data_IF_128352676214
#
_entry.id   IF_128352676214
#
_cell.length_a   1.000
_cell.length_b   1.000
_cell.length_c   1.000
_cell.angle_alpha   90.00
_cell.angle_beta   90.00
_cell.angle_gamma   90.00
#
_symmetry.space_group_name_H-M   'P 1'
#
loop_
_entity.id
_entity.type
_entity.pdbx_description
1 polymer ?
#
# COMPACT_ATOMS: atom_id res chain seq x y z
N UNK A 1 -57.45 -34.52 -35.59
CA UNK A 1 -58.59 -34.59 -36.29
C UNK A 1 -58.50 -32.88 -36.82
N UNK A 2 -58.53 -32.73 -38.12
CA UNK A 2 -58.60 -31.26 -38.91
C UNK A 2 -57.51 -30.73 -39.37
N UNK A 3 -57.29 -31.26 -40.26
CA UNK A 3 -55.96 -31.01 -41.11
C UNK A 3 -56.89 -29.37 -42.02
N UNK A 4 -55.95 -28.69 -42.10
CA UNK A 4 -56.26 -27.78 -42.99
C UNK A 4 -54.96 -27.04 -43.56
N UNK A 5 -54.90 -27.67 -45.30
CA UNK A 5 -53.66 -27.17 -45.88
C UNK A 5 -54.52 -25.57 -46.38
N UNK A 6 -53.94 -24.66 -46.45
CA UNK A 6 -54.26 -23.37 -47.54
C UNK A 6 -52.70 -23.08 -48.42
N UNK A 7 -53.25 -22.51 -49.62
CA UNK A 7 -51.68 -22.26 -50.34
C UNK A 7 -51.49 -21.48 -50.74
N UNK A 8 -50.01 -21.35 -51.29
CA UNK A 8 -48.84 -20.92 -52.16
C UNK A 8 -49.69 -19.95 -53.25
N UNK A 9 -49.68 -18.46 -52.77
CA UNK A 9 -49.56 -17.78 -54.04
C UNK A 9 -48.28 -16.97 -54.19
N UNK A 10 -48.05 -17.41 -55.36
CA UNK A 10 -46.45 -16.83 -55.98
C UNK A 10 -46.85 -15.68 -56.79
N UNK A 11 -46.36 -14.15 -56.50
CA UNK A 11 -46.19 -13.15 -56.84
C UNK A 11 -45.13 -12.95 -57.37
N UNK A 12 -44.42 -12.90 -58.54
CA UNK A 12 -43.40 -12.33 -59.04
C UNK A 12 -43.38 -11.06 -59.81
N UNK A 13 -43.07 -10.24 -58.82
CA UNK A 13 -42.88 -8.53 -59.27
C UNK A 13 -41.25 -8.43 -59.42
N UNK A 14 -41.44 -8.40 -61.31
CA UNK A 14 -40.82 -7.68 -62.01
C UNK A 14 -39.96 -6.71 -61.81
N UNK A 15 -38.20 -6.56 -60.56
CA UNK A 15 -37.60 -5.17 -60.21
C UNK A 15 -37.01 -5.13 -61.61
N UNK A 16 -37.23 -3.49 -62.29
CA UNK A 16 -36.63 -2.81 -63.22
C UNK A 16 -35.15 -2.50 -62.58
N UNK A 17 -34.21 -2.74 -63.27
CA UNK A 17 -32.98 -2.86 -63.12
C UNK A 17 -32.52 -1.50 -63.66
N UNK A 18 -33.17 -0.31 -63.41
CA UNK A 18 -32.47 1.24 -63.77
C UNK A 18 -31.94 2.08 -62.58
N UNK A 19 -31.93 1.83 -61.16
CA UNK A 19 -31.65 2.05 -59.79
C UNK A 19 -30.23 1.84 -59.64
N UNK A 20 -29.65 1.03 -60.52
CA UNK A 20 -28.11 0.82 -59.46
C UNK A 20 -27.09 1.52 -59.55
N UNK A 21 -26.99 2.03 -60.63
CA UNK A 21 -25.78 3.31 -60.96
C UNK A 21 -25.61 4.46 -60.02
N UNK A 22 -26.74 4.80 -59.78
CA UNK A 22 -26.32 6.05 -58.39
C UNK A 22 -26.16 5.82 -56.58
N UNK A 23 -26.33 5.01 -56.75
CA UNK A 23 -25.95 4.65 -55.32
C UNK A 23 -24.32 3.94 -55.35
N UNK A 24 -23.77 3.74 -56.36
CA UNK A 24 -21.98 3.36 -55.92
C UNK A 24 -21.49 4.47 -56.03
N UNK A 25 -21.67 5.89 -55.86
CA UNK A 25 -21.29 7.11 -56.09
C UNK A 25 -20.98 8.07 -54.60
N UNK A 26 -22.28 7.55 -53.83
CA UNK A 26 -22.79 7.87 -52.85
C UNK A 26 -21.82 7.47 -51.54
N UNK A 27 -21.51 5.92 -51.33
CA UNK A 27 -20.90 5.18 -50.71
C UNK A 27 -19.63 5.47 -50.55
N UNK A 28 -18.87 5.77 -51.90
CA UNK A 28 -17.08 6.20 -51.78
C UNK A 28 -17.17 7.09 -50.93
N UNK A 29 -17.76 8.65 -50.95
CA UNK A 29 -17.87 9.39 -50.12
C UNK A 29 -18.19 9.75 -48.71
N UNK A 30 -19.03 8.49 -48.19
CA UNK A 30 -19.28 8.48 -46.72
C UNK A 30 -18.26 7.68 -46.55
N UNK A 31 -17.33 6.93 -46.93
CA UNK A 31 -16.55 5.94 -46.37
C UNK A 31 -15.30 7.02 -45.79
N UNK A 32 -14.81 7.60 -46.85
CA UNK A 32 -13.85 8.70 -47.05
C UNK A 32 -14.03 9.46 -45.52
N UNK A 33 -15.17 10.19 -45.54
CA UNK A 33 -15.38 11.01 -44.39
C UNK A 33 -15.56 9.94 -42.93
N UNK A 34 -15.83 9.00 -42.75
CA UNK A 34 -15.63 8.41 -41.83
C UNK A 34 -13.90 7.90 -41.28
N UNK A 35 -13.39 7.67 -42.06
CA UNK A 35 -11.65 7.05 -42.34
C UNK A 35 -11.24 8.19 -41.67
N UNK A 36 -11.11 9.66 -41.69
CA UNK A 36 -10.80 10.67 -41.93
C UNK A 36 -10.86 11.33 -39.89
N UNK A 37 -12.02 10.91 -39.56
CA UNK A 37 -12.42 10.72 -37.90
C UNK A 37 -11.93 10.03 -37.02
N UNK A 38 -11.53 9.19 -37.66
CA UNK A 38 -10.57 7.75 -37.12
C UNK A 38 -8.88 7.84 -36.75
N UNK A 39 -8.56 9.17 -36.83
CA UNK A 39 -7.14 9.66 -36.97
C UNK A 39 -6.66 10.22 -36.06
N UNK A 40 -7.62 10.65 -35.23
CA UNK A 40 -7.33 11.42 -34.30
C UNK A 40 -7.28 10.75 -32.49
N UNK A 41 -7.59 9.64 -32.28
CA UNK A 41 -7.31 8.90 -31.04
C UNK A 41 -5.79 9.20 -30.71
N UNK A 42 -5.63 10.22 -30.32
CA UNK A 42 -3.95 10.00 -29.01
C UNK A 42 -4.10 9.02 -28.40
N UNK A 43 -2.96 8.12 -28.12
CA UNK A 43 -2.73 6.59 -27.13
C UNK A 43 -3.30 7.47 -25.80
N UNK A 44 -4.48 6.67 -25.05
CA UNK A 44 -4.76 7.17 -23.59
C UNK A 44 -2.86 6.74 -22.75
N UNK A 45 -2.50 7.76 -22.76
CA UNK A 45 -1.38 8.30 -21.79
C UNK A 45 -1.66 7.17 -20.63
N UNK A 46 -1.52 5.79 -19.95
CA UNK A 46 -1.79 5.25 -18.74
C UNK A 46 -0.80 6.13 -17.50
N UNK A 47 -1.02 6.35 -16.66
CA UNK A 47 -0.36 6.93 -15.75
C UNK A 47 0.84 6.18 -15.18
N UNK A 48 1.76 6.51 -14.84
CA UNK A 48 2.73 5.41 -13.91
C UNK A 48 2.09 4.90 -12.96
N UNK A 49 2.34 3.88 -12.99
CA UNK A 49 1.85 3.14 -11.40
C UNK A 49 2.64 3.81 -10.01
N UNK A 50 1.94 4.54 -8.98
CA UNK A 50 2.72 5.08 -8.21
C UNK A 50 3.82 4.24 -7.21
N UNK A 51 4.78 4.77 -6.99
CA UNK A 51 5.90 3.86 -6.51
C UNK A 51 5.87 3.07 -5.28
N UNK A 52 5.85 2.07 -4.90
CA UNK A 52 5.48 1.35 -3.52
C UNK A 52 5.66 2.47 -2.48
N UNK A 53 5.08 2.03 -1.42
CA UNK A 53 5.35 2.21 0.11
C UNK A 53 6.52 1.37 0.66
N UNK A 54 7.36 1.49 1.20
CA UNK A 54 8.55 0.49 1.48
C UNK A 54 9.28 0.61 2.91
N UNK A 55 8.78 -0.11 3.71
CA UNK A 55 9.15 -0.17 5.32
C UNK A 55 10.98 -0.65 5.41
N UNK A 56 11.75 -0.02 5.57
CA UNK A 56 13.01 -0.87 6.20
C UNK A 56 13.16 -0.91 8.09
N UNK A 57 13.87 -1.21 8.68
CA UNK A 57 13.14 -0.96 10.48
C UNK A 57 15.16 -1.19 10.40
N UNK A 58 15.49 -0.67 11.49
CA UNK A 58 17.09 -0.48 11.74
C UNK A 58 16.40 -0.82 13.50
N UNK A 59 17.40 -1.34 14.27
CA UNK A 59 17.03 -1.51 15.67
C UNK A 59 18.33 -1.56 16.15
N UNK A 60 19.05 -0.81 17.79
CA UNK A 60 19.86 -0.44 18.10
C UNK A 60 19.31 -0.59 19.61
N UNK A 61 19.98 -1.29 20.60
CA UNK A 61 20.08 -1.38 21.77
C UNK A 61 21.01 -0.85 22.40
N UNK A 62 21.85 -0.27 23.57
CA UNK A 62 22.38 0.14 24.10
C UNK A 62 23.38 -0.90 25.38
N UNK A 63 24.11 -0.80 25.78
CA UNK A 63 25.14 -2.24 26.46
C UNK A 63 24.19 -1.98 27.56
N UNK A 64 23.30 -1.08 28.16
CA UNK A 64 22.92 -0.40 29.63
C UNK A 64 21.15 -0.18 28.85
N UNK A 65 20.21 -1.30 28.92
CA UNK A 65 19.25 -1.85 28.48
C UNK A 65 18.70 -2.08 29.61
N UNK A 66 16.96 -1.49 30.30
CA UNK A 66 15.90 -2.53 30.84
C UNK A 66 16.91 -3.09 31.88
N UNK A 67 17.62 -2.64 32.91
CA UNK A 67 18.28 -3.32 34.34
C UNK A 67 17.52 -3.71 34.92
N UNK A 68 18.11 -4.82 35.57
CA UNK A 68 17.25 -5.46 36.71
C UNK A 68 17.77 -4.69 38.11
N UNK A 69 17.09 -5.13 39.33
CA UNK A 69 17.72 -4.55 40.41
C UNK A 69 18.88 -4.70 40.83
N UNK A 70 19.58 -5.64 40.59
CA UNK A 70 20.79 -5.75 40.62
C UNK A 70 21.94 -4.86 39.14
N UNK A 71 21.67 -3.94 38.71
CA UNK A 71 22.26 -3.23 37.77
C UNK A 71 22.48 -3.66 36.49
N UNK A 72 22.01 -5.32 36.16
CA UNK A 72 22.83 -5.95 35.29
C UNK A 72 21.87 -5.73 34.11
N UNK A 73 22.18 -5.77 33.24
CA UNK A 73 21.33 -5.24 31.66
C UNK A 73 20.20 -6.86 31.22
N UNK A 74 19.13 -6.22 30.89
CA UNK A 74 18.50 -7.27 30.71
C UNK A 74 17.82 -7.08 28.73
N UNK A 75 17.30 -8.27 28.62
CA UNK A 75 16.57 -7.94 27.17
C UNK A 75 15.65 -7.28 27.23
N UNK A 76 15.15 -6.65 26.13
CA UNK A 76 13.69 -5.89 26.33
C UNK A 76 12.94 -6.54 24.81
N UNK A 77 11.78 -7.12 25.42
CA UNK A 77 10.51 -7.15 23.93
C UNK A 77 10.45 -5.82 23.48
N UNK A 78 10.28 -5.75 21.98
CA UNK A 78 9.99 -4.69 21.41
C UNK A 78 8.53 -5.13 20.27
N UNK A 79 7.44 -4.53 20.19
CA UNK A 79 6.04 -4.78 19.17
C UNK A 79 5.99 -3.54 18.50
N UNK A 80 6.53 -4.21 17.19
CA UNK A 80 6.66 -3.10 16.47
C UNK A 80 5.05 -2.83 15.60
N UNK A 81 4.50 -1.85 15.28
CA UNK A 81 2.85 -2.01 14.54
C UNK A 81 3.20 -1.04 13.45
N UNK A 82 2.39 -1.32 12.47
CA UNK A 82 2.42 -0.72 11.31
C UNK A 82 0.75 -0.26 11.53
N UNK A 83 0.36 1.08 12.05
CA UNK A 83 -0.90 1.54 12.08
C UNK A 83 -1.70 2.34 10.61
N UNK A 84 -2.81 2.50 10.71
CA UNK A 84 -3.56 3.45 10.17
C UNK A 84 -3.98 4.48 10.80
N UNK A 85 -3.96 4.51 12.10
CA UNK A 85 -4.13 5.74 13.38
C UNK A 85 -3.39 5.53 14.78
N UNK A 86 -3.05 6.53 15.03
CA UNK A 86 -2.27 6.40 16.32
C UNK A 86 -3.26 6.40 17.96
N UNK A 87 -4.75 6.91 17.34
CA UNK A 87 -5.44 7.40 18.57
C UNK A 87 -5.40 5.99 20.22
N UNK A 88 -5.45 4.48 19.31
CA UNK A 88 -5.62 3.82 20.33
C UNK A 88 -4.42 3.55 20.85
N UNK A 89 -3.64 3.44 20.02
CA UNK A 89 -2.03 3.39 20.66
C UNK A 89 -1.39 4.91 21.65
N UNK A 90 -1.56 5.81 21.21
CA UNK A 90 -1.27 6.83 22.03
C UNK A 90 -2.09 7.21 23.56
N UNK A 91 -3.56 6.72 23.58
CA UNK A 91 -4.57 6.64 24.79
C UNK A 91 -4.27 5.35 25.70
N UNK A 92 -3.80 4.73 25.28
CA UNK A 92 -3.54 3.22 25.73
C UNK A 92 -2.56 3.10 27.17
N UNK A 93 -2.77 2.63 28.39
CA UNK A 93 -1.80 2.17 29.12
C UNK A 93 -0.83 1.16 28.76
N UNK A 94 0.04 0.95 29.39
CA UNK A 94 1.29 -0.06 29.62
C UNK A 94 0.03 -1.16 29.25
N UNK A 95 -0.36 -1.57 30.52
CA UNK A 95 -0.59 -2.92 30.78
C UNK A 95 -1.86 -3.54 29.80
N UNK A 96 -2.73 -2.58 29.50
CA UNK A 96 -3.54 -2.30 27.54
C UNK A 96 -2.96 -2.54 26.65
N UNK A 97 -1.82 -2.12 26.74
CA UNK A 97 -0.74 -2.69 25.07
C UNK A 97 -0.31 -4.00 25.51
N UNK A 98 0.07 -4.32 26.45
CA UNK A 98 1.02 -5.43 27.09
C UNK A 98 0.40 -6.51 26.84
N UNK A 99 -0.98 -6.81 27.56
CA UNK A 99 -1.62 -7.90 27.68
C UNK A 99 -2.91 -7.83 26.11
N UNK A 100 -3.65 -6.85 26.23
CA UNK A 100 -4.55 -7.04 25.10
C UNK A 100 -4.56 -6.03 23.68
N UNK A 101 -3.08 -5.49 23.32
CA UNK A 101 -2.92 -5.02 22.27
C UNK A 101 -3.74 -5.05 20.71
N UNK A 102 -4.04 -6.29 20.72
CA UNK A 102 -5.03 -6.75 19.57
C UNK A 102 -6.50 -6.38 19.85
N UNK A 103 -7.33 -6.68 21.07
CA UNK A 103 -8.74 -5.87 21.21
C UNK A 103 -8.12 -4.38 21.35
N UNK A 104 -7.87 -3.56 21.84
CA UNK A 104 -7.46 -2.41 22.32
C UNK A 104 -6.81 -1.53 21.00
N UNK A 105 -6.04 -2.19 19.98
CA UNK A 105 -5.65 -1.73 18.78
C UNK A 105 -6.48 -2.00 17.67
N UNK A 106 -7.42 -3.06 17.75
CA UNK A 106 -8.31 -3.46 16.77
C UNK A 106 -7.62 -3.65 15.08
N UNK A 107 -8.85 -2.71 14.43
CA UNK A 107 -8.50 -2.39 13.03
C UNK A 107 -7.44 -1.63 12.39
N UNK A 108 -7.14 -0.64 13.91
CA UNK A 108 -6.07 0.07 13.26
C UNK A 108 -4.71 -0.47 12.82
N UNK A 109 -4.35 -1.90 13.41
CA UNK A 109 -3.10 -2.40 12.92
C UNK A 109 -3.37 -3.14 11.74
N UNK A 110 -2.57 -2.67 10.84
CA UNK A 110 -1.99 -3.24 9.81
C UNK A 110 -1.02 -4.48 9.52
N UNK A 111 -0.19 -4.06 10.27
CA UNK A 111 0.72 -5.33 10.69
C UNK A 111 1.59 -5.12 12.38
N UNK A 112 1.59 -6.49 13.04
CA UNK A 112 2.59 -6.42 13.95
C UNK A 112 3.77 -7.68 14.16
N UNK A 113 5.31 -6.71 14.27
CA UNK A 113 6.07 -8.07 14.45
C UNK A 113 6.19 -8.30 15.95
N UNK A 114 6.93 -9.11 16.95
CA UNK A 114 7.38 -8.62 18.19
C UNK A 114 9.26 -9.43 17.94
N UNK A 115 9.80 -8.33 18.31
CA UNK A 115 11.30 -8.93 18.26
C UNK A 115 11.99 -8.96 20.20
N UNK A 116 12.68 -9.83 20.43
CA UNK A 116 13.73 -9.55 21.45
C UNK A 116 14.84 -9.33 21.05
N UNK A 117 15.21 -7.96 21.53
CA UNK A 117 16.56 -7.33 21.60
C UNK A 117 17.33 -7.15 22.90
N UNK A 118 18.75 -7.78 22.33
CA UNK A 118 19.70 -7.97 23.77
C UNK A 118 20.14 -6.81 23.49
N UNK A 119 21.00 -6.45 24.75
CA UNK A 119 21.83 -5.55 25.28
C UNK A 119 23.11 -5.15 24.46
N UNK A 120 23.35 -4.06 23.57
CA UNK A 120 24.38 -3.99 22.84
C UNK A 120 23.97 -4.69 21.53
N UNK A 121 22.78 -5.51 20.99
CA UNK A 121 22.39 -5.73 19.81
C UNK A 121 22.26 -4.20 18.77
N UNK A 122 22.67 -5.35 18.07
CA UNK A 122 22.16 -4.18 16.34
C UNK A 122 21.18 -5.22 15.70
N UNK A 123 20.43 -4.78 15.43
CA UNK A 123 18.89 -6.32 14.38
C UNK A 123 18.67 -4.91 12.86
N UNK A 124 18.75 -5.54 11.90
CA UNK A 124 17.94 -4.85 10.69
C UNK A 124 17.00 -6.03 9.97
N UNK A 125 15.50 -5.60 10.27
CA UNK A 125 14.25 -6.42 9.47
C UNK A 125 14.75 -6.12 8.03
N UNK A 126 14.12 -7.55 7.59
CA UNK A 126 13.83 -7.47 6.36
C UNK A 126 13.07 -6.36 5.70
N UNK A 127 13.13 -5.61 4.64
CA UNK A 127 12.42 -4.29 3.97
C UNK A 127 11.32 -4.96 3.36
N UNK A 128 10.47 -4.05 3.52
CA UNK A 128 8.88 -5.05 3.14
C UNK A 128 7.98 -3.72 2.54
N UNK A 129 7.42 -3.90 1.74
CA UNK A 129 6.50 -3.30 0.42
C UNK A 129 4.85 -3.02 1.72
N UNK A 130 4.39 -2.15 1.62
CA UNK A 130 3.03 -1.77 2.65
C UNK A 130 2.18 -1.57 1.46
N UNK A 131 1.00 -2.06 1.68
CA UNK A 131 -0.22 -1.65 0.71
C UNK A 131 -0.94 -0.10 1.79
N UNK A 132 -0.45 -0.48 2.91
CA UNK A 132 -1.47 0.54 3.68
C UNK A 132 -0.68 0.95 5.57
N UNK A 133 -1.23 2.01 5.74
CA UNK A 133 -0.28 2.17 7.17
C UNK A 133 0.09 3.66 6.96
N UNK A 134 -0.07 4.47 8.50
CA UNK A 134 0.10 5.97 8.03
C UNK A 134 1.43 5.82 9.05
N UNK A 135 1.59 5.29 10.28
CA UNK A 135 3.01 5.55 11.18
C UNK A 135 3.21 3.88 11.36
N UNK A 136 4.61 4.03 12.03
CA UNK A 136 5.34 2.63 12.75
C UNK A 136 5.13 3.38 14.29
N UNK A 137 4.32 2.69 15.23
CA UNK A 137 4.40 2.81 16.75
C UNK A 137 5.14 1.30 17.38
N UNK A 138 6.22 1.88 18.32
CA UNK A 138 6.52 0.62 18.74
C UNK A 138 6.68 0.89 20.23
N UNK A 139 6.08 -0.33 20.95
CA UNK A 139 6.28 -0.64 22.62
C UNK A 139 7.33 -1.09 22.76
N UNK A 140 7.77 -1.35 23.90
CA UNK A 140 8.87 -1.39 24.77
C UNK A 140 8.57 -1.86 25.64
N UNK A 141 8.45 -3.10 25.72
CA UNK A 141 8.20 -4.01 27.51
C UNK A 141 9.09 -3.98 28.34
N UNK A 142 9.58 -2.87 29.25
CA UNK A 142 10.22 -2.55 29.97
C UNK A 142 10.10 -3.24 31.55
N UNK A 143 11.08 -3.44 32.34
CA UNK A 143 10.90 -4.11 33.99
C UNK A 143 9.83 -2.71 34.66
N UNK A 144 10.57 -1.72 34.47
CA UNK A 144 10.51 -0.58 35.55
C UNK A 144 9.60 0.69 34.76
N UNK A 145 8.26 0.25 34.73
CA UNK A 145 7.17 1.02 33.55
C UNK A 145 7.11 2.52 34.28
N UNK A 146 6.80 2.49 35.31
CA UNK A 146 6.64 4.19 35.66
C UNK A 146 7.99 5.18 35.50
N UNK A 147 8.87 5.06 35.20
CA UNK A 147 10.08 5.84 34.45
C UNK A 147 10.32 5.61 33.49
N UNK A 148 9.70 4.69 32.76
CA UNK A 148 10.26 4.19 31.02
C UNK A 148 9.39 5.03 29.90
N UNK A 149 10.34 5.14 29.39
CA UNK A 149 9.51 5.94 27.72
C UNK A 149 9.35 4.50 27.12
N UNK A 150 8.19 4.12 27.30
CA UNK A 150 7.66 2.91 26.78
C UNK A 150 7.25 2.55 25.64
N UNK A 151 6.86 3.95 24.58
CA UNK A 151 6.35 4.22 23.47
C UNK A 151 6.88 5.03 22.62
N UNK A 152 6.88 5.07 21.27
CA UNK A 152 6.92 5.74 20.72
C UNK A 152 6.58 5.26 19.17
N UNK A 153 6.44 6.71 18.62
CA UNK A 153 5.83 6.26 16.68
C UNK A 153 6.60 7.52 15.83
N UNK A 154 6.05 6.97 14.70
CA UNK A 154 7.08 7.67 13.81
C UNK A 154 5.62 7.86 12.51
N UNK A 155 5.61 8.69 11.53
CA UNK A 155 4.74 9.06 10.41
C UNK A 155 5.77 7.91 9.21
N UNK A 156 4.56 7.79 8.47
CA UNK A 156 5.30 6.83 7.15
C UNK A 156 4.87 7.72 6.16
N UNK A 157 5.78 8.09 5.15
CA UNK A 157 4.91 8.27 3.27
C UNK A 157 5.10 7.34 2.88
N UNK A 158 3.73 7.88 2.03
CA UNK A 158 3.01 6.95 1.00
C UNK A 158 3.89 6.98 -0.10
N UNK A 159 4.25 6.26 -0.99
CA UNK A 159 5.06 5.56 -2.28
C UNK A 159 5.90 6.11 -1.81
N UNK A 160 6.56 5.80 -0.88
CA UNK A 160 8.40 6.09 -0.57
C UNK A 160 8.76 5.03 0.80
N UNK A 161 10.28 4.79 0.23
CA UNK A 161 10.95 3.94 0.78
C UNK A 161 11.16 4.56 2.25
N UNK A 162 10.82 4.18 3.39
CA UNK A 162 11.19 5.14 4.73
C UNK A 162 11.66 3.72 5.53
N UNK A 163 12.83 4.84 5.66
CA UNK A 163 13.82 4.09 6.96
C UNK A 163 13.49 4.39 8.41
N UNK A 164 13.34 3.54 8.90
CA UNK A 164 12.50 3.73 10.69
C UNK A 164 14.25 3.25 11.69
N UNK A 165 14.36 4.08 12.17
CA UNK A 165 15.64 3.73 13.14
C UNK A 165 14.86 3.30 14.44
N UNK A 166 15.00 2.46 15.45
CA UNK A 166 14.17 2.45 16.41
C UNK A 166 15.79 2.02 17.75
N UNK A 167 15.88 3.14 18.61
CA UNK A 167 16.93 3.08 19.48
C UNK A 167 16.32 2.54 21.15
N UNK A 168 16.95 2.11 21.81
CA UNK A 168 17.03 1.60 23.45
C UNK A 168 17.56 1.90 23.98
N UNK A 169 17.72 2.51 24.77
CA UNK A 169 19.04 3.02 25.91
C UNK A 169 18.19 3.02 27.25
N UNK A 170 19.12 2.40 27.99
CA UNK A 170 18.38 2.40 29.71
C UNK A 170 17.20 1.94 29.29
N UNK A 171 15.67 2.92 30.11
CA UNK A 171 14.11 2.71 30.33
C UNK A 171 13.70 3.71 29.22
N UNK A 172 14.46 4.04 27.77
CA UNK A 172 13.88 4.92 26.82
C UNK A 172 13.97 4.33 25.50
N UNK A 173 12.63 4.03 24.86
CA UNK A 173 12.50 3.87 23.59
C UNK A 173 12.95 5.04 23.11
N UNK A 174 13.30 5.28 21.89
CA UNK A 174 13.24 5.95 20.46
C UNK A 174 12.93 5.72 19.45
N UNK A 175 11.93 6.45 18.76
CA UNK A 175 11.64 5.99 16.73
C UNK A 175 11.84 7.15 16.06
N UNK A 176 12.92 6.94 14.88
CA UNK A 176 12.69 8.25 13.94
C UNK A 176 12.69 7.51 12.50
N UNK A 177 12.08 8.57 11.98
CA UNK A 177 11.65 8.23 10.08
C UNK A 177 12.51 8.85 9.66
N UNK A 178 13.26 8.28 8.26
CA UNK A 178 14.02 8.98 7.58
C UNK A 178 13.28 8.62 5.92
N UNK A 179 13.41 9.44 4.82
CA UNK A 179 13.39 9.28 3.66
C UNK A 179 14.43 8.79 2.66
N UNK A 180 14.15 7.24 2.35
CA UNK A 180 15.62 7.29 1.43
C UNK A 180 15.48 8.22 0.02
N UNK A 181 16.58 8.74 0.16
CA UNK A 181 16.90 9.75 -1.48
C UNK A 181 16.06 9.34 -2.90
N UNK A 182 15.17 10.07 -3.16
CA UNK A 182 14.67 9.56 -4.86
C UNK A 182 15.76 9.33 -5.93
N UNK A 183 15.29 8.07 -6.15
CA UNK A 183 16.33 7.66 -7.10
C UNK A 183 16.58 8.76 -8.57
N UNK A 184 17.66 8.88 -9.09
CA UNK A 184 17.77 9.65 -10.20
C UNK A 184 17.02 9.47 -11.26
N UNK A 185 16.20 11.02 -11.63
CA UNK A 185 15.43 11.06 -13.10
C UNK A 185 16.19 9.85 -14.35
N UNK A 186 15.66 9.38 -14.72
CA UNK A 186 15.60 8.34 -15.59
C UNK A 186 16.91 9.79 -17.19
N UNK A 187 17.92 8.85 -17.06
CA UNK A 187 18.73 9.51 -18.10
C UNK A 187 17.77 9.97 -19.72
N UNK A 188 17.42 11.40 -19.83
CA UNK A 188 16.83 11.08 -21.10
C UNK A 188 17.23 10.38 -22.81
N UNK A 189 16.74 9.65 -23.05
CA UNK A 189 17.23 8.93 -23.87
C UNK A 189 17.55 9.78 -24.91
N UNK A 190 18.84 10.10 -25.42
CA UNK A 190 19.33 11.41 -27.13
C UNK A 190 18.52 9.75 -28.20
#
# INVERSE_FOLDING_TARGET
MIDNRDPIVNTARSFTVKGLAFALRSGAAAFAVAALLGACSKPAVVPPKPDPTVLAVGMTAAGKVNVDPRGRPSPVVLRIYVLNNASAFEASDFFSLFDRDKQVLGEAVVSREEVVLKPGERRVLEPRELEEGRLVAVFAAFREVDSAVWRASAPLVANRRNEIEIGVQDNRLSVSARLAPLPPPPAKAN
#
